data_IF_469456932206
#
_entry.id   IF_469456932206
#
_cell.length_a   1.000
_cell.length_b   1.000
_cell.length_c   1.000
_cell.angle_alpha   90.00
_cell.angle_beta   90.00
_cell.angle_gamma   90.00
#
_symmetry.space_group_name_H-M   'P 1'
#
loop_
_entity.id
_entity.type
_entity.pdbx_description
1 polymer ?
#
# COMPACT_ATOMS: atom_id res chain seq x y z
N UNK A 1 6.64 -9.71 -13.95
CA UNK A 1 6.93 -8.93 -12.56
C UNK A 1 6.61 -7.46 -12.66
N UNK A 2 5.62 -7.10 -11.70
CA UNK A 2 4.80 -5.96 -11.70
C UNK A 2 5.77 -4.57 -11.90
N UNK A 3 5.34 -3.46 -12.60
CA UNK A 3 6.15 -2.48 -12.67
C UNK A 3 7.03 -1.44 -11.40
N UNK A 4 6.12 -2.04 -9.83
CA UNK A 4 6.03 -1.26 -9.15
C UNK A 4 7.52 -1.78 -8.53
N UNK A 5 7.70 -3.07 -8.86
CA UNK A 5 9.02 -4.13 -8.02
C UNK A 5 9.98 -3.59 -8.76
N UNK A 6 10.11 -3.76 -10.46
CA UNK A 6 10.84 -3.10 -10.94
C UNK A 6 11.13 -1.98 -11.12
N UNK A 7 10.51 -0.65 -10.08
CA UNK A 7 11.15 0.82 -9.43
C UNK A 7 11.96 0.24 -8.23
N UNK A 8 11.25 -0.79 -7.65
CA UNK A 8 12.02 -0.79 -5.83
C UNK A 8 13.78 -1.59 -6.76
N UNK A 9 13.67 -2.14 -7.03
CA UNK A 9 14.51 -3.52 -7.99
C UNK A 9 15.75 -2.58 -8.82
N UNK A 10 15.34 -1.30 -9.06
CA UNK A 10 16.36 -0.10 -9.80
C UNK A 10 16.94 0.61 -8.79
N UNK A 11 15.95 0.69 -7.84
CA UNK A 11 16.40 1.97 -6.66
C UNK A 11 16.43 1.57 -5.50
N UNK A 12 15.34 2.29 -4.42
CA UNK A 12 15.29 1.88 -3.34
C UNK A 12 13.63 2.02 -2.93
N UNK A 13 13.51 0.60 -2.11
CA UNK A 13 12.11 -0.20 -1.78
C UNK A 13 10.95 1.15 -1.56
N UNK A 14 11.80 2.52 -0.93
CA UNK A 14 10.60 3.65 -0.67
C UNK A 14 10.48 4.25 -2.13
N UNK A 15 10.85 3.80 -3.45
CA UNK A 15 10.96 4.97 -4.38
C UNK A 15 9.75 5.86 -4.45
N UNK A 16 8.59 4.36 -4.32
CA UNK A 16 6.81 5.16 -4.91
C UNK A 16 6.30 6.03 -4.00
N UNK A 17 7.10 5.66 -2.20
CA UNK A 17 6.83 6.76 -1.74
C UNK A 17 7.62 8.19 -2.02
N UNK A 18 8.78 8.19 -2.22
CA UNK A 18 9.00 9.23 -2.53
C UNK A 18 8.39 10.23 -4.29
N UNK A 19 7.83 9.14 -4.63
CA UNK A 19 7.22 9.57 -5.86
C UNK A 19 6.03 10.48 -5.71
N UNK A 20 5.07 9.97 -4.54
CA UNK A 20 4.08 10.39 -4.37
C UNK A 20 4.30 11.82 -2.94
N UNK A 21 5.22 11.66 -2.41
CA UNK A 21 5.53 13.05 -1.97
C UNK A 21 5.62 14.03 -2.63
N UNK A 22 6.82 13.65 -3.84
CA UNK A 22 6.84 14.26 -4.98
C UNK A 22 5.50 15.52 -5.81
N UNK A 23 4.31 14.03 -5.79
CA UNK A 23 3.10 14.66 -6.10
C UNK A 23 2.18 15.21 -4.80
N UNK A 24 2.61 15.04 -4.51
CA UNK A 24 2.02 16.00 -2.78
C UNK A 24 2.69 17.31 -3.18
N UNK A 25 3.81 17.01 -3.15
CA UNK A 25 4.31 18.70 -3.05
C UNK A 25 3.79 19.69 -4.13
N UNK A 26 4.01 18.70 -4.90
CA UNK A 26 3.20 19.66 -6.63
C UNK A 26 1.93 20.38 -6.20
N UNK A 27 1.14 19.30 -5.40
CA UNK A 27 -0.21 19.75 -5.14
C UNK A 27 -1.14 20.55 -5.00
N UNK A 28 0.30 20.40 -3.76
CA UNK A 28 0.17 21.67 -2.96
C UNK A 28 -0.25 23.32 -3.04
N UNK A 29 -1.21 23.75 -2.59
CA UNK A 29 -2.03 25.16 -3.12
C UNK A 29 -1.56 25.83 -1.66
N UNK A 30 -1.04 26.78 -1.87
CA UNK A 30 -0.52 28.13 -0.21
C UNK A 30 -1.98 27.88 0.09
N UNK A 31 -1.88 28.25 2.20
CA UNK A 31 -3.04 28.84 2.40
C UNK A 31 -4.21 27.54 2.68
N UNK A 32 -4.79 26.06 2.34
CA UNK A 32 -5.19 25.70 2.69
C UNK A 32 -4.90 24.29 3.31
N UNK A 33 -5.20 23.81 4.58
CA UNK A 33 -5.02 22.74 5.02
C UNK A 33 -5.70 21.21 4.40
N UNK A 34 -4.68 20.49 3.79
CA UNK A 34 -5.47 19.70 2.64
C UNK A 34 -4.74 18.53 2.99
N UNK A 35 -5.62 17.12 3.65
CA UNK A 35 -5.20 16.33 3.81
C UNK A 35 -5.21 15.55 2.23
N UNK A 36 -4.20 14.37 2.60
CA UNK A 36 -4.34 13.43 1.30
C UNK A 36 -4.54 12.14 1.76
N UNK A 37 -5.09 11.38 0.82
CA UNK A 37 -5.19 9.67 1.16
C UNK A 37 -4.37 8.88 0.16
N UNK A 38 -3.68 7.92 0.61
CA UNK A 38 -2.94 7.05 -0.05
C UNK A 38 -3.51 5.89 -0.32
N UNK A 39 -3.84 4.90 -0.78
CA UNK A 39 -5.17 4.27 -0.90
C UNK A 39 -3.80 2.64 -0.99
N UNK A 40 -2.52 2.29 -0.84
CA UNK A 40 -1.85 1.81 -0.21
C UNK A 40 -0.60 1.66 -0.56
N UNK A 41 0.20 0.89 0.48
CA UNK A 41 1.66 1.12 0.68
C UNK A 41 2.37 -0.95 0.91
N UNK A 42 2.88 -0.87 0.09
CA UNK A 42 3.24 -2.25 -0.10
C UNK A 42 4.98 -2.95 0.70
N UNK A 43 5.58 -1.97 0.81
CA UNK A 43 6.68 -2.40 1.42
C UNK A 43 6.62 -1.38 3.00
N UNK A 44 7.42 -2.17 3.58
CA UNK A 44 8.01 -1.43 4.88
C UNK A 44 9.00 0.09 4.63
N UNK A 45 9.67 -0.18 4.23
CA UNK A 45 10.33 1.14 3.88
C UNK A 45 9.47 2.22 3.32
N UNK A 46 8.66 1.82 2.33
CA UNK A 46 7.35 3.22 2.29
C UNK A 46 6.91 3.49 3.08
N UNK A 47 6.44 2.92 3.98
CA UNK A 47 6.11 3.71 5.82
C UNK A 47 6.85 4.59 5.98
N UNK A 48 8.36 3.60 6.55
CA UNK A 48 9.47 4.27 7.47
C UNK A 48 9.91 5.87 6.54
N UNK A 49 9.81 5.70 4.85
CA UNK A 49 10.33 6.63 4.34
C UNK A 49 9.10 7.76 4.55
N UNK A 50 7.99 7.75 4.31
CA UNK A 50 6.84 8.74 4.60
C UNK A 50 6.77 9.15 6.24
N UNK A 51 6.76 7.92 7.19
CA UNK A 51 6.96 8.83 8.45
C UNK A 51 8.09 9.73 9.07
N UNK A 52 9.30 9.55 8.01
CA UNK A 52 10.13 10.53 7.92
C UNK A 52 10.20 12.09 7.01
N UNK A 53 9.19 11.64 6.13
CA UNK A 53 9.06 12.95 5.47
C UNK A 53 8.00 13.86 5.86
N UNK A 54 6.72 13.08 6.93
CA UNK A 54 5.54 13.96 7.20
C UNK A 54 5.45 13.49 8.83
N UNK A 55 6.46 13.40 9.42
CA UNK A 55 6.55 12.87 10.88
C UNK A 55 5.04 12.73 11.64
N UNK A 56 4.55 13.60 13.02
CA UNK A 56 3.35 13.63 12.89
C UNK A 56 1.78 14.27 12.44
N UNK A 57 2.27 14.23 10.92
CA UNK A 57 1.29 14.64 10.12
C UNK A 57 0.86 13.35 9.07
N UNK A 58 1.92 12.16 9.60
CA UNK A 58 1.65 10.83 8.51
C UNK A 58 0.60 9.75 9.46
N UNK A 59 -0.56 9.25 8.90
CA UNK A 59 -0.83 8.03 9.57
C UNK A 59 -1.55 7.06 8.93
N UNK A 60 -0.79 6.07 9.26
CA UNK A 60 -1.43 4.58 8.64
C UNK A 60 -2.51 3.61 9.01
N UNK A 61 -3.19 3.19 8.13
CA UNK A 61 -4.50 2.79 8.57
C UNK A 61 -4.05 0.93 7.91
N UNK A 62 -4.15 0.05 8.94
CA UNK A 62 -4.20 -1.05 8.48
C UNK A 62 -5.52 -1.87 8.53
N UNK A 63 -5.91 -1.61 7.12
CA UNK A 63 -7.46 -2.77 6.96
C UNK A 63 -7.36 -3.78 6.83
N UNK A 64 -8.27 -4.68 7.69
CA UNK A 64 -8.17 -5.93 7.57
C UNK A 64 -9.95 -6.27 6.91
N UNK A 65 -9.80 -7.09 6.09
CA UNK A 65 -10.85 -8.15 5.71
C UNK A 65 -11.06 -9.74 5.34
N UNK A 66 -11.75 -10.48 5.72
CA UNK A 66 -12.03 -11.83 6.07
C UNK A 66 -11.16 -12.15 3.61
N UNK A 67 -10.41 -13.05 4.11
CA UNK A 67 -10.10 -13.61 2.63
C UNK A 67 -11.12 -13.73 1.61
N UNK A 68 -12.67 -14.63 2.23
CA UNK A 68 -13.57 -14.76 1.48
C UNK A 68 -13.93 -13.51 0.82
N UNK A 69 -14.39 -12.63 1.68
CA UNK A 69 -14.44 -11.43 0.93
C UNK A 69 -13.38 -10.55 -0.04
N UNK A 70 -12.31 -10.61 -0.10
CA UNK A 70 -11.23 -10.27 -0.70
C UNK A 70 -11.14 -10.95 -2.03
N UNK A 71 -11.71 -12.49 -2.19
CA UNK A 71 -11.96 -12.54 -2.87
C UNK A 71 -13.23 -12.35 -3.87
N UNK A 72 -14.51 -12.39 -3.14
CA UNK A 72 -15.57 -11.36 -3.93
C UNK A 72 -15.43 -10.58 -4.59
N UNK A 73 -14.89 -9.31 -3.43
CA UNK A 73 -14.34 -8.45 -3.98
C UNK A 73 -13.55 -8.32 -6.17
N UNK A 74 -12.11 -9.24 -5.68
CA UNK A 74 -11.96 -9.43 -6.78
C UNK A 74 -12.11 -9.77 -8.01
N UNK A 75 -13.30 -10.99 -7.83
CA UNK A 75 -13.43 -11.71 -8.46
C UNK A 75 -14.94 -10.81 -9.71
N UNK A 76 -15.83 -10.42 -8.90
CA UNK A 76 -16.75 -9.72 -9.28
C UNK A 76 -16.14 -8.10 -9.28
N UNK A 77 -16.14 -7.47 -8.39
CA UNK A 77 -15.79 -6.07 -9.14
C UNK A 77 -14.53 -5.80 -9.77
N UNK A 78 -13.71 -6.65 -9.72
CA UNK A 78 -12.32 -6.08 -10.59
C UNK A 78 -12.35 -7.24 -11.47
N UNK A 79 -13.25 -8.67 -12.19
CA UNK A 79 -13.43 -8.86 -13.06
C UNK A 79 -12.19 -10.11 -13.55
N UNK A 80 -11.64 -10.49 -12.26
CA UNK A 80 -10.21 -11.19 -12.25
C UNK A 80 -10.91 -12.85 -12.21
N UNK A 81 -9.58 -13.48 -13.02
CA UNK A 81 -10.49 -15.63 -12.87
C UNK A 81 -10.39 -15.68 -11.55
N UNK A 82 -10.82 -16.57 -11.16
CA UNK A 82 -10.42 -16.79 -9.69
C UNK A 82 -8.66 -17.38 -9.35
N UNK A 83 -8.33 -18.16 -10.38
CA UNK A 83 -6.83 -18.34 -10.53
C UNK A 83 -6.06 -16.90 -10.24
N UNK A 84 -6.12 -16.35 -11.05
CA UNK A 84 -5.41 -15.14 -11.24
C UNK A 84 -5.64 -14.01 -9.65
N UNK A 85 -6.94 -14.23 -9.20
CA UNK A 85 -7.13 -13.61 -8.34
C UNK A 85 -6.08 -13.91 -6.50
N UNK A 86 -6.74 -15.57 -7.01
CA UNK A 86 -5.44 -16.40 -5.60
C UNK A 86 -4.09 -16.27 -5.72
N UNK A 87 -3.47 -16.23 -7.25
CA UNK A 87 -1.91 -16.05 -7.25
C UNK A 87 -1.65 -14.17 -6.86
N UNK A 88 -2.38 -13.62 -7.01
CA UNK A 88 -2.47 -11.62 -6.78
C UNK A 88 -2.71 -12.06 -5.15
N UNK A 89 -3.67 -12.49 -4.55
CA UNK A 89 -3.90 -12.47 -3.06
C UNK A 89 -2.38 -13.10 -2.74
N UNK A 90 -1.55 -14.41 -3.35
CA UNK A 90 -0.82 -14.45 -2.55
C UNK A 90 0.61 -14.04 -2.91
N UNK A 91 1.02 -13.30 -3.68
CA UNK A 91 2.26 -12.73 -4.23
C UNK A 91 2.33 -11.19 -3.93
N UNK A 92 0.65 -10.77 -3.39
CA UNK A 92 0.68 -9.48 -2.61
C UNK A 92 0.80 -9.66 -1.18
N UNK A 93 0.73 -10.73 -0.52
CA UNK A 93 0.71 -10.94 1.30
C UNK A 93 2.47 -11.39 1.00
N UNK A 94 3.48 -11.48 1.04
CA UNK A 94 4.76 -11.70 0.85
C UNK A 94 5.08 -12.65 -0.03
N UNK A 95 5.99 -11.65 -1.45
CA UNK A 95 7.46 -11.78 -2.20
C UNK A 95 8.42 -12.04 -1.58
N UNK A 96 8.73 -12.92 -2.19
CA UNK A 96 10.11 -13.49 -1.64
C UNK A 96 11.46 -12.78 -1.71
N UNK A 97 11.62 -11.83 -2.69
CA UNK A 97 12.07 -11.05 -2.95
C UNK A 97 12.47 -9.52 -2.33
N UNK A 98 13.79 -9.01 -2.30
CA UNK A 98 13.85 -8.36 -1.09
C UNK A 98 13.04 -6.82 -1.92
N UNK A 99 13.05 -6.58 -2.88
CA UNK A 99 11.99 -5.37 -3.23
C UNK A 99 10.76 -6.04 -3.87
N UNK A 100 10.46 -7.01 -3.36
CA UNK A 100 9.18 -7.53 -3.51
C UNK A 100 8.00 -6.79 -2.68
N UNK A 101 6.79 -7.19 -3.26
CA UNK A 101 5.82 -6.52 -2.18
C UNK A 101 5.95 -7.64 -0.89
N UNK A 102 5.20 -6.93 0.42
CA UNK A 102 5.70 -7.63 1.48
C UNK A 102 4.33 -6.27 1.95
N UNK A 103 3.00 -6.83 1.70
CA UNK A 103 2.28 -6.38 2.63
C UNK A 103 1.82 -6.42 4.26
N UNK A 104 1.93 -7.69 4.27
CA UNK A 104 1.62 -8.31 5.35
C UNK A 104 2.63 -7.55 6.69
N UNK A 105 4.26 -7.39 6.49
CA UNK A 105 5.15 -6.50 7.46
C UNK A 105 4.58 -5.26 7.60
N UNK A 106 3.87 -4.54 6.55
CA UNK A 106 3.74 -3.47 5.87
C UNK A 106 2.53 -3.32 7.02
N UNK A 107 1.42 -3.94 6.91
CA UNK A 107 -0.27 -4.28 7.63
C UNK A 107 0.90 -3.93 9.65
N UNK A 108 1.98 -4.38 9.49
CA UNK A 108 2.28 -4.31 11.38
C UNK A 108 2.35 -3.24 11.72
N UNK A 109 3.05 -2.30 10.27
CA UNK A 109 3.41 -0.86 10.97
C UNK A 109 2.53 0.27 11.08
N UNK A 110 1.18 -0.17 10.78
CA UNK A 110 -0.25 0.78 10.78
C UNK A 110 -0.12 0.98 12.05
N UNK A 111 -0.95 2.34 12.09
CA UNK A 111 -1.21 3.36 13.66
C UNK A 111 -2.53 2.76 13.77
N UNK A 112 -3.59 2.60 12.96
CA UNK A 112 -4.76 2.13 13.66
C UNK A 112 -5.29 0.92 12.63
N UNK A 113 -6.28 -0.22 13.44
CA UNK A 113 -6.25 -1.33 12.68
C UNK A 113 -8.06 -1.33 12.04
N UNK A 114 -8.63 -1.33 11.09
CA UNK A 114 -9.97 -1.62 10.99
C UNK A 114 -10.23 -2.43 10.14
N UNK A 115 -11.03 -3.26 10.74
CA UNK A 115 -12.11 -4.95 10.62
C UNK A 115 -13.18 -4.07 9.71
N UNK A 116 -12.94 -4.12 7.92
CA UNK A 116 -14.29 -4.19 7.81
C UNK A 116 -15.25 -5.27 7.44
N UNK A 117 -16.17 -5.30 7.85
CA UNK A 117 -17.12 -6.74 8.40
C UNK A 117 -17.60 -6.86 9.06
N UNK A 118 -18.05 -5.50 10.10
CA UNK A 118 -19.02 -5.56 11.21
C UNK A 118 -19.00 -4.37 11.16
N UNK A 119 -20.20 -3.90 10.80
CA UNK A 119 -21.11 -2.68 10.69
C UNK A 119 -22.67 -3.33 11.03
#
# INVERSE_FOLDING_TARGET
>A
MLAGNKLREKNRNYILAAGISSKINSSRKMNNKNAYIIFSLKHPDEVVFLRKVYDAGFYLLGLYTEKPKRLEYLTIEKQLSENETEDLIKSDENEEEEYGQKTRDTYHLADFFLALGKI
#
